data_IF_231367258671
#
_entry.id   IF_231367258671
#
_cell.length_a   1.000
_cell.length_b   1.000
_cell.length_c   1.000
_cell.angle_alpha   90.00
_cell.angle_beta   90.00
_cell.angle_gamma   90.00
#
_symmetry.space_group_name_H-M   'P 1'
#
loop_
_entity.id
_entity.type
_entity.pdbx_description
1 polymer ?
#
# COMPACT_ATOMS: atom_id res chain seq x y z
N UNK A 1 -5.20 23.98 -14.95
CA UNK A 1 -5.61 23.00 -14.05
C UNK A 1 -5.11 23.18 -13.05
N UNK A 2 -5.84 22.87 -11.75
CA UNK A 2 -5.05 22.73 -10.11
C UNK A 2 -4.49 21.45 -10.21
N UNK A 3 -3.18 20.84 -10.10
CA UNK A 3 -2.39 19.72 -9.51
C UNK A 3 -2.37 19.02 -10.74
N UNK A 4 -2.86 19.42 -12.00
CA UNK A 4 -2.53 18.82 -12.78
C UNK A 4 -1.59 17.45 -13.77
N UNK A 5 -0.45 18.30 -13.56
CA UNK A 5 0.59 17.66 -12.84
C UNK A 5 0.92 15.89 -12.46
N UNK A 6 0.38 16.50 -10.84
CA UNK A 6 0.58 15.18 -10.26
C UNK A 6 -0.73 14.17 -10.20
N UNK A 7 -1.72 14.59 -10.95
CA UNK A 7 -2.77 13.67 -11.45
C UNK A 7 -2.25 13.49 -12.84
N UNK A 8 -1.85 13.62 -13.71
CA UNK A 8 -1.31 13.11 -14.52
C UNK A 8 -0.23 11.93 -14.80
N UNK A 9 0.63 12.43 -13.83
CA UNK A 9 2.14 11.61 -13.19
C UNK A 9 1.04 10.23 -12.59
N UNK A 10 0.38 10.28 -11.86
CA UNK A 10 -0.09 9.29 -10.90
C UNK A 10 -0.77 8.57 -12.08
N UNK A 11 -1.84 8.80 -12.47
CA UNK A 11 -2.64 8.19 -13.80
C UNK A 11 -1.60 7.51 -14.74
N UNK A 12 -0.56 7.79 -15.06
CA UNK A 12 0.70 7.30 -15.99
C UNK A 12 1.19 6.20 -15.05
N UNK A 13 1.32 6.34 -13.75
CA UNK A 13 1.91 4.63 -13.00
C UNK A 13 0.84 4.29 -12.62
N UNK A 14 -0.01 4.07 -12.75
CA UNK A 14 -1.26 3.54 -12.27
C UNK A 14 -1.77 2.91 -13.89
N UNK A 15 -1.53 3.35 -14.85
CA UNK A 15 -1.82 2.68 -16.36
C UNK A 15 -0.44 1.90 -16.84
N UNK A 16 0.24 2.46 -16.58
CA UNK A 16 2.15 1.53 -16.93
C UNK A 16 2.07 0.35 -15.99
N UNK A 17 1.67 0.33 -14.82
CA UNK A 17 1.57 -0.78 -13.84
C UNK A 17 0.52 -2.03 -13.80
N UNK A 18 -0.44 -1.40 -14.21
CA UNK A 18 -1.40 -2.42 -14.78
C UNK A 18 -1.73 -3.36 -15.36
N UNK A 19 -0.96 -3.57 -16.42
CA UNK A 19 -1.40 -4.57 -17.39
C UNK A 19 -0.36 -6.01 -16.65
N UNK A 20 0.38 -5.51 -15.93
CA UNK A 20 1.23 -6.55 -15.02
C UNK A 20 1.01 -6.70 -13.55
N UNK A 21 0.68 -6.30 -12.76
CA UNK A 21 -0.33 -6.32 -11.83
C UNK A 21 -1.69 -7.33 -11.80
N UNK A 22 -2.35 -6.66 -12.63
CA UNK A 22 -3.86 -7.61 -13.49
C UNK A 22 -3.69 -9.19 -13.51
N UNK A 23 -2.40 -9.07 -14.10
CA UNK A 23 -2.10 -10.33 -15.35
C UNK A 23 -1.22 -11.53 -14.08
N UNK A 24 -0.76 -11.33 -12.82
CA UNK A 24 -0.10 -11.75 -11.55
C UNK A 24 -1.45 -12.07 -10.89
N UNK A 25 -1.90 -10.75 -9.93
CA UNK A 25 -3.13 -11.43 -9.33
C UNK A 25 -4.13 -12.17 -10.16
N UNK A 26 -4.89 -12.08 -11.54
CA UNK A 26 -5.29 -13.54 -11.55
C UNK A 26 -4.98 -14.40 -11.47
N UNK A 27 -3.57 -14.42 -11.89
CA UNK A 27 -2.96 -15.62 -12.19
C UNK A 27 -2.76 -16.44 -10.33
N UNK A 28 -2.47 -15.83 -9.53
CA UNK A 28 -2.39 -15.62 -8.05
C UNK A 28 -3.66 -16.48 -7.46
N UNK A 29 -4.78 -15.79 -7.86
CA UNK A 29 -6.73 -15.92 -7.64
C UNK A 29 -7.02 -17.48 -8.31
N UNK A 30 -6.73 -17.76 -9.20
CA UNK A 30 -6.75 -18.88 -9.76
C UNK A 30 -6.11 -19.73 -8.90
N UNK A 31 -4.71 -19.99 -8.97
CA UNK A 31 -4.17 -20.96 -8.32
C UNK A 31 -4.50 -20.89 -6.66
N UNK A 32 -4.73 -19.67 -5.83
CA UNK A 32 -5.69 -20.26 -4.63
C UNK A 32 -6.89 -21.20 -5.03
N UNK A 33 -7.83 -20.52 -5.69
CA UNK A 33 -8.74 -20.99 -5.95
C UNK A 33 -9.09 -22.78 -6.59
N UNK A 34 -8.10 -23.00 -7.47
CA UNK A 34 -7.52 -24.42 -7.63
C UNK A 34 -7.15 -25.11 -6.50
N UNK A 35 -6.54 -24.46 -5.65
CA UNK A 35 -6.07 -25.21 -4.45
C UNK A 35 -7.29 -25.39 -3.40
N UNK A 36 -8.43 -24.99 -3.20
CA UNK A 36 -9.36 -25.15 -2.49
C UNK A 36 -9.89 -23.73 -1.31
N UNK A 37 -9.15 -22.46 -1.69
CA UNK A 37 -9.42 -21.37 -1.27
C UNK A 37 -10.83 -21.03 -1.01
N UNK A 38 -11.50 -20.61 -0.58
CA UNK A 38 -12.96 -20.11 -0.52
C UNK A 38 -13.13 -19.01 0.36
N UNK A 39 -12.16 -18.20 0.65
CA UNK A 39 -12.25 -16.91 1.91
C UNK A 39 -12.25 -16.18 0.57
N UNK A 40 -12.02 -14.79 1.33
CA UNK A 40 -11.87 -13.67 0.78
C UNK A 40 -10.39 -13.20 0.49
N UNK A 41 -9.93 -13.34 -0.79
CA UNK A 41 -8.40 -12.59 -1.06
C UNK A 41 -8.40 -11.37 -0.90
N UNK A 42 -7.34 -10.62 0.12
CA UNK A 42 -7.38 -9.12 0.40
C UNK A 42 -6.05 -8.71 0.16
N UNK A 43 -5.84 -7.57 -0.49
CA UNK A 43 -4.51 -6.98 -0.23
C UNK A 43 -4.32 -5.65 0.79
N UNK A 44 -3.11 -5.59 0.86
CA UNK A 44 -2.82 -4.26 1.49
C UNK A 44 -2.81 -3.31 0.99
N UNK A 45 -3.46 -2.15 1.21
CA UNK A 45 -3.54 -0.52 0.28
C UNK A 45 -2.41 0.52 1.52
N UNK A 46 -1.85 0.88 0.65
CA UNK A 46 -0.49 1.80 0.60
C UNK A 46 -1.26 3.40 1.44
N UNK A 47 -2.56 3.40 1.93
CA UNK A 47 -2.91 4.67 2.72
C UNK A 47 -3.70 3.70 4.08
N UNK A 48 -3.62 2.27 4.17
CA UNK A 48 -3.81 1.66 5.09
C UNK A 48 -5.14 0.96 4.41
N UNK A 49 -5.90 -0.36 5.40
CA UNK A 49 -6.88 -0.92 5.73
C UNK A 49 -6.35 -2.05 4.11
N UNK A 50 -7.70 -2.65 3.54
CA UNK A 50 -7.79 -3.88 2.88
C UNK A 50 -8.01 -3.57 1.50
N UNK A 51 -7.59 -3.61 0.33
CA UNK A 51 -8.79 -3.92 -1.07
C UNK A 51 -9.26 -5.09 -1.64
N UNK A 52 -9.46 -5.57 -2.63
CA UNK A 52 -10.25 -6.37 -3.03
C UNK A 52 -9.72 -6.74 -4.28
N UNK A 53 -9.71 -8.42 -5.01
CA UNK A 53 -8.71 -8.45 -6.26
C UNK A 53 -9.25 -7.40 -7.43
N UNK A 54 -10.80 -7.12 -7.44
CA UNK A 54 -11.11 -6.39 -8.69
C UNK A 54 -10.74 -5.00 -8.26
N UNK A 55 -10.57 -4.34 -7.62
CA UNK A 55 -10.51 -2.75 -6.99
C UNK A 55 -8.83 -2.79 -7.18
N UNK A 56 -7.69 -3.88 -7.25
CA UNK A 56 -6.62 -3.90 -7.42
C UNK A 56 -5.79 -4.01 -8.64
N UNK A 57 -6.93 -4.91 -9.62
CA UNK A 57 -6.79 -4.94 -11.24
C UNK A 57 -7.46 -3.40 -11.92
N UNK A 58 -8.30 -2.73 -11.23
CA UNK A 58 -8.64 -1.49 -11.73
C UNK A 58 -7.94 -0.36 -11.04
N UNK A 59 -6.76 -0.22 -9.92
CA UNK A 59 -6.17 0.76 -9.35
C UNK A 59 -4.97 0.44 -8.77
N UNK A 60 -4.54 -0.19 -9.29
CA UNK A 60 -3.04 -1.33 -8.93
C UNK A 60 -1.94 0.49 -8.32
N UNK A 61 -2.24 1.29 -8.75
CA UNK A 61 -1.37 2.30 -7.95
C UNK A 61 -1.73 2.34 -6.36
N UNK A 62 -2.63 2.56 -5.93
CA UNK A 62 -2.77 1.58 -4.59
C UNK A 62 -1.99 0.63 -3.96
N UNK A 63 -1.50 -0.35 -4.35
CA UNK A 63 -0.51 -0.94 -3.94
C UNK A 63 0.80 -1.03 -4.11
N UNK A 64 1.35 0.58 -4.59
CA UNK A 64 2.62 0.97 -4.34
C UNK A 64 3.25 1.45 -2.73
N UNK A 65 4.01 0.90 -2.01
CA UNK A 65 4.34 0.57 -0.92
C UNK A 65 3.32 0.76 0.30
N UNK A 66 2.80 -0.46 -0.36
CA UNK A 66 1.35 -1.37 0.26
C UNK A 66 2.26 -2.42 2.16
N UNK A 67 3.35 -2.71 1.46
CA UNK A 67 3.96 -3.55 2.66
C UNK A 67 4.92 -3.02 3.64
N UNK A 68 5.10 -1.83 3.77
CA UNK A 68 5.36 -0.59 4.69
C UNK A 68 4.15 -0.15 5.33
N UNK A 69 3.04 -0.09 5.01
CA UNK A 69 1.84 0.45 5.30
C UNK A 69 1.16 -0.52 6.35
N UNK A 70 1.06 -2.11 5.93
CA UNK A 70 0.95 -2.80 6.78
C UNK A 70 1.72 -3.46 8.30
N UNK A 71 2.93 -2.96 7.47
CA UNK A 71 3.84 -2.98 8.75
C UNK A 71 3.86 -1.77 10.33
N UNK A 72 3.51 -0.38 9.76
CA UNK A 72 3.28 0.31 10.70
C UNK A 72 1.75 0.37 11.13
N UNK A 73 1.05 -0.10 9.98
CA UNK A 73 -0.52 -0.37 11.07
C UNK A 73 -0.41 -1.42 12.20
N UNK A 74 0.29 -2.57 12.13
CA UNK A 74 0.84 -4.15 12.92
C UNK A 74 1.45 -2.99 13.66
N UNK A 75 2.39 -2.15 13.87
CA UNK A 75 3.39 -1.37 14.67
C UNK A 75 2.23 -0.89 15.99
N UNK A 76 1.58 -0.02 15.06
CA UNK A 76 0.38 0.76 15.95
C UNK A 76 -0.77 0.08 17.19
N UNK A 77 -0.65 -1.18 16.37
CA UNK A 77 -1.39 -2.01 17.15
C UNK A 77 -0.77 -2.36 18.22
N UNK A 78 0.40 -3.30 18.16
CA UNK A 78 1.18 -3.24 19.08
C UNK A 78 1.36 -2.54 20.07
N UNK A 79 1.74 -1.35 19.77
CA UNK A 79 2.22 0.00 20.64
C UNK A 79 0.89 -0.22 21.73
N UNK A 80 -0.41 -0.32 20.81
CA UNK A 80 -1.54 -0.57 21.75
C UNK A 80 -1.24 -1.38 22.62
N UNK A 81 -1.09 -2.29 22.46
CA UNK A 81 -1.18 -3.65 23.47
C UNK A 81 -0.29 -3.43 24.56
N UNK A 82 0.93 -2.93 23.92
CA UNK A 82 1.92 -2.74 25.21
C UNK A 82 2.18 -1.43 26.42
N UNK A 83 1.15 -0.52 25.86
CA UNK A 83 0.84 0.82 26.40
C UNK A 83 1.90 1.96 25.99
N UNK A 84 2.41 1.91 24.73
CA UNK A 84 3.63 2.66 23.91
C UNK A 84 2.97 3.17 22.88
N UNK A 85 2.12 4.73 22.99
CA UNK A 85 1.20 5.48 22.21
C UNK A 85 2.09 5.97 20.76
N UNK A 86 3.56 5.92 20.92
CA UNK A 86 4.07 7.04 20.16
C UNK A 86 5.81 6.04 19.87
N UNK A 87 5.40 5.73 18.72
CA UNK A 87 6.81 4.63 18.15
C UNK A 87 7.53 4.96 16.71
N UNK A 88 8.77 4.72 16.79
CA UNK A 88 9.52 5.10 15.39
C UNK A 88 9.65 3.56 15.25
N UNK A 89 8.68 3.36 13.78
CA UNK A 89 9.25 1.99 13.19
C UNK A 89 10.40 2.19 12.68
N UNK A 90 11.49 1.02 11.84
CA UNK A 90 12.34 0.95 11.01
C UNK A 90 12.50 -0.64 10.43
N UNK A 91 12.05 -0.59 9.44
CA UNK A 91 11.67 -1.47 8.51
C UNK A 91 13.08 -1.42 7.18
N UNK A 92 14.11 -2.44 7.72
CA UNK A 92 15.07 -2.95 7.16
C UNK A 92 16.05 -3.89 6.07
N UNK A 93 15.37 -3.62 4.69
CA UNK A 93 15.54 -4.81 3.90
C UNK A 93 16.97 -4.80 3.31
N UNK A 94 17.62 -5.89 2.47
CA UNK A 94 18.62 -6.02 1.48
C UNK A 94 18.95 -4.85 1.07
N UNK A 95 17.73 -3.74 0.08
CA UNK A 95 18.39 -3.12 -0.48
C UNK A 95 17.60 -1.53 -0.61
N UNK A 96 16.68 -1.60 0.54
CA UNK A 96 15.80 -0.70 1.11
C UNK A 96 15.64 -0.32 2.81
N UNK A 97 15.30 0.93 3.43
CA UNK A 97 14.83 1.28 4.32
C UNK A 97 13.59 1.91 4.37
N UNK A 98 12.76 1.67 4.95
CA UNK A 98 11.18 2.46 5.59
C UNK A 98 11.27 2.64 6.77
N UNK A 99 10.64 3.96 7.06
CA UNK A 99 10.75 4.37 8.34
C UNK A 99 9.21 5.41 8.52
N UNK A 100 8.93 5.14 9.71
CA UNK A 100 7.57 6.17 10.13
C UNK A 100 7.33 6.08 11.12
N UNK A 101 6.87 7.40 11.61
CA UNK A 101 6.11 7.88 12.98
C UNK A 101 4.85 7.42 13.25
N UNK A 102 4.55 7.02 14.47
CA UNK A 102 3.31 6.86 14.92
C UNK A 102 3.13 7.64 16.23
N UNK A 103 2.03 8.36 16.33
CA UNK A 103 2.32 9.87 17.16
C UNK A 103 0.65 9.34 18.15
N UNK A 104 0.93 9.49 19.49
CA UNK A 104 -0.88 9.16 20.13
C UNK A 104 -0.97 8.06 19.79
N UNK A 105 -0.62 6.93 18.91
CA UNK A 105 -1.49 5.67 18.66
C UNK A 105 -1.86 5.90 17.38
N UNK A 106 -1.61 6.64 16.71
CA UNK A 106 -2.10 6.90 15.14
C UNK A 106 -0.73 7.24 14.30
N UNK A 107 -1.25 6.35 12.96
CA UNK A 107 -0.52 6.41 12.16
C UNK A 107 -0.90 7.46 11.07
N UNK A 108 0.22 8.33 10.75
CA UNK A 108 0.22 9.60 9.66
C UNK A 108 0.10 9.40 7.98
N UNK A 109 -1.75 9.52 7.63
CA UNK A 109 -1.75 9.47 6.45
C UNK A 109 -0.85 10.33 5.39
N UNK A 110 -0.27 10.56 4.36
CA UNK A 110 -0.21 11.34 3.21
C UNK A 110 -0.95 11.60 2.45
N UNK A 111 -1.21 12.60 1.59
CA UNK A 111 -1.90 12.46 0.23
C UNK A 111 -1.44 12.87 -0.91
N UNK A 112 0.09 13.06 -0.73
CA UNK A 112 1.38 12.94 -1.62
C UNK A 112 2.48 12.73 -1.74
N UNK A 113 3.02 11.88 -2.30
CA UNK A 113 4.17 11.16 -2.28
C UNK A 113 5.40 11.01 -3.45
N UNK A 114 6.27 11.21 -3.40
CA UNK A 114 7.18 10.66 -4.39
C UNK A 114 7.54 9.21 -4.46
N UNK A 115 7.49 9.06 -5.64
CA UNK A 115 7.83 7.20 -6.20
C UNK A 115 8.75 7.46 -7.26
N UNK A 116 10.10 7.34 -6.91
CA UNK A 116 10.89 7.25 -8.20
C UNK A 116 11.29 8.50 -8.61
N UNK A 117 11.17 9.49 -7.85
CA UNK A 117 10.98 10.90 -8.05
C UNK A 117 9.99 11.52 -8.77
N UNK A 118 9.07 10.62 -9.17
CA UNK A 118 7.73 11.39 -9.64
C UNK A 118 6.55 11.36 -8.91
N UNK A 119 5.77 12.29 -8.59
CA UNK A 119 4.48 12.86 -7.57
C UNK A 119 3.09 11.71 -7.82
N UNK A 120 2.77 11.24 -6.61
CA UNK A 120 2.09 10.72 -6.69
C UNK A 120 0.82 10.28 -5.81
N UNK A 121 -0.20 11.07 -6.52
CA UNK A 121 -1.47 11.98 -5.45
C UNK A 121 -2.06 10.66 -5.02
N UNK A 122 -2.01 9.43 -3.93
CA UNK A 122 -2.85 9.08 -3.27
C UNK A 122 -2.81 8.76 -1.98
N UNK A 123 -3.94 8.52 -0.76
CA UNK A 123 -3.27 8.40 0.44
C UNK A 123 -2.24 6.99 0.65
N UNK A 124 -1.30 7.41 1.49
CA UNK A 124 -0.23 7.03 1.52
C UNK A 124 0.18 6.94 3.22
#
# INVERSE_FOLDING_TARGET
EYREYERTSTSVIDAYVKPITRTYLERLNNELRDSGFDGHFLMTRSGGGAMTLDTAKEQPVHLVLSGPAGGVIGAAYLGGLIGQPNLLTIDMGGTSLDSSLISDGKVTIENQQRFEGLPMSIPT
#
